data_IF_781154369674
#
_entry.id   IF_781154369674
#
_cell.length_a   1.000
_cell.length_b   1.000
_cell.length_c   1.000
_cell.angle_alpha   90.00
_cell.angle_beta   90.00
_cell.angle_gamma   90.00
#
_symmetry.space_group_name_H-M   'P 1'
#
loop_
_entity.id
_entity.type
_entity.pdbx_description
1 polymer ?
#
# COMPACT_ATOMS: atom_id res chain seq x y z
N UNK A 1 -22.38 29.78 -31.87
CA UNK A 1 -22.77 28.45 -31.45
C UNK A 1 -21.37 27.43 -30.68
N UNK A 2 -20.89 28.63 -29.33
CA UNK A 2 -19.40 27.67 -28.89
C UNK A 2 -19.78 27.43 -27.22
N UNK A 3 -20.27 27.36 -27.26
CA UNK A 3 -21.01 27.36 -26.06
C UNK A 3 -21.39 25.34 -25.27
N UNK A 4 -21.76 24.51 -26.32
CA UNK A 4 -22.17 23.12 -26.70
C UNK A 4 -20.75 22.27 -26.27
N UNK A 5 -19.69 22.65 -26.59
CA UNK A 5 -18.97 21.72 -26.81
C UNK A 5 -18.22 21.62 -25.16
N UNK A 6 -17.82 22.82 -24.58
CA UNK A 6 -17.15 22.47 -23.15
C UNK A 6 -18.06 21.76 -22.42
N UNK A 7 -19.30 21.80 -22.56
CA UNK A 7 -21.00 21.13 -21.18
C UNK A 7 -20.07 19.65 -21.85
N UNK A 8 -20.20 18.90 -22.82
CA UNK A 8 -20.02 17.60 -23.21
C UNK A 8 -18.59 17.21 -22.89
N UNK A 9 -17.49 17.98 -22.86
CA UNK A 9 -16.42 18.04 -22.72
C UNK A 9 -16.24 17.89 -20.86
N UNK A 10 -16.12 18.50 -20.40
CA UNK A 10 -16.31 18.68 -18.88
C UNK A 10 -17.18 17.89 -18.31
N UNK A 11 -18.71 17.21 -18.55
CA UNK A 11 -19.46 15.81 -18.11
C UNK A 11 -18.73 14.94 -18.41
N UNK A 12 -17.77 14.49 -19.24
CA UNK A 12 -16.93 13.42 -19.81
C UNK A 12 -16.27 13.24 -18.78
N UNK A 13 -15.43 14.36 -18.37
CA UNK A 13 -14.30 14.37 -17.86
C UNK A 13 -14.28 13.89 -16.37
N UNK A 14 -15.57 14.28 -15.89
CA UNK A 14 -16.16 14.33 -14.56
C UNK A 14 -16.53 13.09 -14.81
N UNK A 15 -17.14 12.26 -15.45
CA UNK A 15 -17.16 11.23 -15.28
C UNK A 15 -16.37 10.01 -15.37
N UNK A 16 -15.20 10.45 -16.37
CA UNK A 16 -14.47 9.53 -16.11
C UNK A 16 -13.44 10.02 -14.98
N UNK A 17 -13.26 10.69 -14.39
CA UNK A 17 -12.16 10.39 -12.94
C UNK A 17 -13.27 10.31 -11.88
N UNK A 18 -14.73 10.78 -11.62
CA UNK A 18 -15.96 9.34 -10.86
C UNK A 18 -15.26 7.88 -10.96
N UNK A 19 -15.17 7.32 -12.42
CA UNK A 19 -15.29 5.76 -12.67
C UNK A 19 -13.40 5.58 -11.95
N UNK A 20 -12.61 6.18 -12.76
CA UNK A 20 -11.21 6.08 -11.80
C UNK A 20 -11.54 6.13 -10.33
N UNK A 21 -11.89 6.84 -9.83
CA UNK A 21 -11.67 6.74 -8.37
C UNK A 21 -12.59 5.31 -7.65
N UNK A 22 -13.77 5.29 -8.50
CA UNK A 22 -14.64 4.21 -7.97
C UNK A 22 -14.28 2.72 -8.71
N UNK A 23 -13.07 2.82 -9.42
CA UNK A 23 -12.34 1.30 -9.32
C UNK A 23 -11.16 1.48 -8.28
N UNK A 24 -10.68 2.51 -7.80
CA UNK A 24 -9.97 2.49 -7.07
C UNK A 24 -10.20 2.11 -5.75
N UNK A 25 -11.57 2.53 -5.18
CA UNK A 25 -11.37 2.21 -4.35
C UNK A 25 -12.45 0.93 -4.52
N UNK A 26 -12.73 0.01 -4.92
CA UNK A 26 -13.03 -1.28 -4.93
C UNK A 26 -11.97 -2.36 -5.04
N UNK A 27 -11.32 -1.60 -5.41
CA UNK A 27 -9.66 -2.51 -5.70
C UNK A 27 -9.05 -2.33 -4.36
N UNK A 28 -9.40 -1.11 -3.69
CA UNK A 28 -8.66 -0.78 -2.27
C UNK A 28 -9.66 -1.82 -1.29
N UNK A 29 -10.81 -1.81 -1.32
CA UNK A 29 -11.21 -2.75 -0.69
C UNK A 29 -10.90 -4.26 -0.75
N UNK A 30 -10.65 -4.65 -2.09
CA UNK A 30 -10.18 -6.01 -2.24
C UNK A 30 -8.74 -6.03 -1.77
N UNK A 31 -7.76 -5.23 -2.01
CA UNK A 31 -6.36 -5.19 -0.97
C UNK A 31 -6.65 -4.93 0.36
N UNK A 32 -7.64 -4.48 1.16
CA UNK A 32 -8.02 -4.49 2.61
C UNK A 32 -8.41 -6.21 2.97
N UNK A 33 -8.96 -6.62 1.94
CA UNK A 33 -9.06 -8.07 2.36
C UNK A 33 -8.28 -9.49 2.11
N UNK A 34 -7.60 -9.32 1.01
CA UNK A 34 -6.59 -9.67 0.96
C UNK A 34 -5.22 -9.69 1.98
N UNK A 35 -5.03 -8.08 2.10
CA UNK A 35 -4.05 -8.11 3.33
C UNK A 35 -4.33 -8.82 4.19
N UNK A 36 -5.75 -8.25 4.82
CA UNK A 36 -6.53 -8.91 6.06
C UNK A 36 -6.09 -10.41 6.05
N UNK A 37 -6.22 -11.21 5.00
CA UNK A 37 -6.02 -12.69 4.89
C UNK A 37 -4.54 -13.05 4.90
N UNK A 38 -3.89 -12.10 4.54
CA UNK A 38 -2.11 -12.56 4.20
C UNK A 38 -2.04 -12.67 5.43
N UNK A 39 -2.32 -11.26 6.51
CA UNK A 39 -1.71 -11.22 7.83
C UNK A 39 -2.41 -12.05 8.89
N UNK A 40 -3.39 -12.77 8.50
CA UNK A 40 -4.38 -13.63 9.25
C UNK A 40 -3.62 -14.62 8.95
N UNK A 41 -3.12 -15.08 8.22
CA UNK A 41 -1.95 -16.54 7.81
C UNK A 41 -0.50 -16.48 9.08
N UNK A 42 -0.31 -15.29 9.05
CA UNK A 42 0.73 -15.09 10.20
C UNK A 42 0.45 -14.78 11.72
N UNK A 43 -0.76 -15.54 11.72
CA UNK A 43 -1.66 -15.29 13.22
C UNK A 43 -1.81 -13.68 13.81
N UNK A 44 -1.65 -12.47 12.59
CA UNK A 44 -1.71 -11.89 13.26
C UNK A 44 -3.14 -11.20 13.55
N UNK A 45 -3.43 -9.48 14.63
CA UNK A 45 -4.76 -9.28 14.17
C UNK A 45 -4.92 -8.03 13.10
N UNK A 46 -6.09 -7.99 12.10
CA UNK A 46 -5.92 -6.75 11.37
C UNK A 46 -7.05 -5.89 11.78
N UNK A 47 -7.02 -5.60 13.57
CA UNK A 47 -7.78 -4.77 13.53
C UNK A 47 -7.59 -3.22 12.91
N UNK A 48 -8.22 -2.30 12.34
CA UNK A 48 -8.23 -1.06 11.98
C UNK A 48 -7.03 -1.11 10.74
N UNK A 49 -6.98 -1.99 9.62
CA UNK A 49 -6.22 -2.07 8.88
C UNK A 49 -7.44 -1.57 7.91
N UNK A 50 -6.30 -0.11 6.49
CA UNK A 50 -7.20 0.67 6.16
C UNK A 50 -5.89 0.18 4.78
N UNK A 51 -6.79 0.56 3.53
CA UNK A 51 -5.80 0.19 2.44
C UNK A 51 -6.31 1.27 1.34
N UNK A 52 -5.39 1.76 0.43
CA UNK A 52 -5.41 3.05 -0.08
C UNK A 52 -4.44 2.50 -1.43
N UNK A 53 -5.40 2.38 -2.36
CA UNK A 53 -4.95 2.17 -3.89
C UNK A 53 -4.12 3.28 -4.26
N UNK A 54 -3.19 3.06 -5.14
CA UNK A 54 -2.26 3.76 -5.67
C UNK A 54 -3.41 4.71 -7.14
N UNK A 55 -4.19 5.43 -7.32
CA UNK A 55 -4.83 5.66 -8.27
C UNK A 55 -4.15 5.37 -9.87
N UNK A 56 -5.55 4.57 -10.21
CA UNK A 56 -4.78 4.36 -11.69
C UNK A 56 -3.96 2.91 -11.86
N UNK A 57 -3.55 2.49 -10.80
CA UNK A 57 -2.46 1.24 -10.83
C UNK A 57 -3.38 0.36 -9.85
N UNK A 58 -2.26 -0.70 -9.68
CA UNK A 58 -2.08 -1.72 -8.78
C UNK A 58 -1.03 -1.88 -7.63
N UNK A 59 -0.41 -0.82 -7.02
CA UNK A 59 -0.08 -0.30 -6.10
C UNK A 59 -0.70 0.05 -4.74
N UNK A 60 -0.85 -0.61 -3.52
CA UNK A 60 -1.74 -0.11 -2.74
C UNK A 60 -0.23 0.40 -1.14
N UNK A 61 -1.08 0.87 -0.37
CA UNK A 61 -0.49 1.29 0.96
C UNK A 61 -1.54 0.74 1.68
N UNK A 62 -0.90 0.45 2.62
CA UNK A 62 -1.81 0.05 4.29
C UNK A 62 -1.62 0.41 5.64
N UNK A 63 -2.50 1.27 6.00
CA UNK A 63 -2.27 1.38 7.54
C UNK A 63 -2.61 0.39 8.65
N UNK A 64 -2.09 0.10 9.70
CA UNK A 64 -2.30 -0.77 10.40
C UNK A 64 -1.97 -0.69 11.72
N UNK A 65 -2.76 -0.40 12.70
CA UNK A 65 -2.03 -0.57 14.45
C UNK A 65 -0.83 -1.83 14.53
N UNK A 66 0.52 -1.72 14.72
CA UNK A 66 0.97 -3.12 15.35
C UNK A 66 2.14 -2.74 15.96
N UNK A 67 2.45 -3.62 16.97
CA UNK A 67 3.52 -3.79 17.90
C UNK A 67 4.59 -4.51 17.06
N UNK A 68 5.82 -4.23 18.39
CA UNK A 68 7.08 -4.65 17.83
C UNK A 68 6.95 -6.21 17.83
N UNK A 69 6.10 -6.77 18.83
CA UNK A 69 6.26 -8.65 18.53
C UNK A 69 5.59 -9.10 17.00
N UNK A 70 4.32 -8.29 16.92
CA UNK A 70 3.86 -8.71 15.34
C UNK A 70 4.97 -8.48 14.26
N UNK A 71 4.89 -7.71 14.47
CA UNK A 71 6.66 -6.96 13.41
C UNK A 71 7.50 -8.14 13.37
N UNK A 72 7.77 -8.49 14.33
CA UNK A 72 8.62 -9.60 14.42
C UNK A 72 8.23 -11.25 13.93
N UNK A 73 6.51 -11.31 14.68
CA UNK A 73 6.03 -12.42 13.49
C UNK A 73 6.22 -12.51 12.29
N UNK A 74 5.53 -11.25 11.50
CA UNK A 74 5.25 -11.07 10.02
C UNK A 74 6.90 -11.09 9.31
N UNK A 75 8.10 -10.72 9.90
CA UNK A 75 9.58 -10.91 9.64
C UNK A 75 10.00 -12.48 9.45
N UNK A 76 9.65 -13.35 10.30
CA UNK A 76 9.95 -14.78 10.43
C UNK A 76 8.61 -14.99 9.85
N UNK A 77 7.53 -14.97 9.02
CA UNK A 77 6.67 -16.03 8.86
C UNK A 77 6.78 -15.46 7.09
N UNK A 78 7.23 -14.73 6.50
CA UNK A 78 7.47 -14.25 4.92
C UNK A 78 8.85 -13.53 4.98
N UNK A 79 9.88 -13.88 6.18
CA UNK A 79 10.73 -14.32 5.95
C UNK A 79 11.62 -12.67 5.04
N UNK A 80 11.56 -11.42 5.74
CA UNK A 80 11.27 -10.12 5.58
C UNK A 80 12.92 -9.80 5.60
N UNK A 81 13.79 -9.51 5.31
CA UNK A 81 14.79 -8.75 5.45
C UNK A 81 14.97 -7.22 6.10
N UNK A 82 15.94 -6.65 6.95
CA UNK A 82 15.85 -5.25 7.28
C UNK A 82 16.26 -4.33 5.85
N UNK A 83 15.58 -3.16 5.72
CA UNK A 83 15.66 -2.36 4.95
C UNK A 83 16.34 -1.04 5.32
N UNK A 84 17.27 -0.22 4.35
CA UNK A 84 16.61 0.96 4.70
C UNK A 84 16.03 1.68 3.95
N UNK A 85 15.26 2.65 4.90
CA UNK A 85 14.18 3.16 4.38
C UNK A 85 14.67 4.08 3.19
N UNK A 86 16.02 4.32 2.73
CA UNK A 86 16.32 4.99 1.90
C UNK A 86 16.76 4.59 0.81
N UNK A 87 16.64 3.04 0.36
CA UNK A 87 17.19 2.22 -0.45
C UNK A 87 16.21 1.81 -1.70
N UNK A 88 14.99 1.94 -2.00
CA UNK A 88 14.12 1.39 -2.80
C UNK A 88 12.96 2.04 -3.26
N UNK A 89 13.03 3.29 -4.14
CA UNK A 89 11.21 4.04 -4.44
C UNK A 89 10.76 2.58 -4.95
N UNK A 90 9.55 2.61 -4.46
CA UNK A 90 8.73 1.35 -4.74
C UNK A 90 8.41 1.18 -6.09
N UNK A 91 8.37 0.11 -6.84
CA UNK A 91 8.79 0.25 -8.24
C UNK A 91 7.05 0.33 -8.58
N UNK A 92 6.87 1.11 -9.86
CA UNK A 92 7.06 2.19 -10.37
C UNK A 92 7.45 3.16 -9.79
N UNK A 93 8.61 4.10 -9.46
CA UNK A 93 8.70 4.94 -8.83
C UNK A 93 8.24 5.75 -9.28
N UNK A 94 7.29 6.65 -8.40
CA UNK A 94 6.25 8.06 -8.75
C UNK A 94 6.77 9.02 -8.64
N UNK A 95 6.34 10.06 -9.54
CA UNK A 95 6.58 11.39 -9.26
C UNK A 95 5.56 12.38 -9.17
N UNK A 96 4.34 11.42 -8.35
CA UNK A 96 3.09 12.65 -8.31
C UNK A 96 2.04 11.62 -8.17
N UNK A 97 2.23 11.23 -6.22
CA UNK A 97 1.10 10.29 -5.92
C UNK A 97 1.13 10.59 -4.24
N UNK A 98 0.09 10.92 -4.00
CA UNK A 98 0.23 11.01 -2.50
C UNK A 98 -0.14 10.26 -1.22
N UNK A 99 0.16 9.33 -1.52
CA UNK A 99 0.47 8.14 -0.42
C UNK A 99 1.01 6.97 -0.45
N UNK A 100 2.41 7.14 -0.08
CA UNK A 100 3.60 6.63 0.65
C UNK A 100 3.30 6.52 2.04
N UNK A 101 3.81 5.82 2.56
CA UNK A 101 4.16 5.60 3.94
C UNK A 101 5.00 6.90 4.50
N UNK A 102 5.83 7.51 3.80
CA UNK A 102 6.81 8.52 4.08
C UNK A 102 6.36 9.69 4.04
N UNK A 103 5.11 10.15 3.13
CA UNK A 103 4.45 11.12 3.34
C UNK A 103 2.96 11.17 4.66
N UNK A 104 3.29 10.49 5.90
CA UNK A 104 2.62 10.32 6.49
C UNK A 104 3.26 11.16 7.88
N UNK A 105 2.69 12.07 8.83
CA UNK A 105 3.18 12.66 9.59
C UNK A 105 3.39 11.43 10.88
N UNK A 106 3.15 10.31 10.67
CA UNK A 106 3.65 9.45 11.51
C UNK A 106 4.53 8.33 11.08
N UNK A 107 5.21 8.65 9.57
CA UNK A 107 6.45 7.83 9.52
C UNK A 107 8.00 8.68 9.01
N UNK A 108 7.80 9.62 9.98
CA UNK A 108 9.05 10.18 9.57
C UNK A 108 10.45 9.25 9.63
N UNK A 109 11.83 9.82 8.59
CA UNK A 109 12.69 8.53 8.30
C UNK A 109 13.34 8.36 9.79
N UNK A 110 13.52 8.97 10.14
CA UNK A 110 14.24 9.11 11.67
C UNK A 110 13.75 8.19 12.78
N UNK A 111 11.97 7.78 12.42
CA UNK A 111 11.44 7.11 13.74
C UNK A 111 11.01 5.72 13.29
N UNK A 112 11.45 5.22 11.98
CA UNK A 112 11.00 4.24 11.02
C UNK A 112 11.95 3.25 10.77
N UNK A 113 11.50 1.85 11.53
CA UNK A 113 12.30 0.99 10.38
C UNK A 113 11.71 0.21 9.10
N UNK A 114 12.43 -0.30 8.69
CA UNK A 114 11.88 -0.99 7.39
C UNK A 114 12.44 -2.22 7.30
N UNK A 115 10.96 -2.83 6.90
CA UNK A 115 11.52 -4.68 6.95
C UNK A 115 10.78 -4.82 5.21
N UNK A 116 11.67 -5.53 4.59
CA UNK A 116 10.97 -6.15 2.97
C UNK A 116 11.35 -7.15 2.76
N UNK A 117 10.49 -8.13 1.61
CA UNK A 117 11.19 -9.00 0.92
C UNK A 117 12.24 -8.93 0.02
N UNK A 118 12.98 -9.87 0.00
CA UNK A 118 14.17 -9.91 -0.98
C UNK A 118 13.81 -9.76 -2.51
N UNK A 119 13.13 -9.82 -2.89
CA UNK A 119 13.09 -10.50 -4.24
C UNK A 119 11.34 -10.02 -4.80
N UNK A 120 10.98 -9.47 -6.11
CA UNK A 120 10.32 -9.02 -6.85
C UNK A 120 8.70 -10.92 -6.39
N UNK A 121 7.81 -11.01 -6.67
CA UNK A 121 7.27 -12.15 -6.72
C UNK A 121 7.80 -13.34 -5.72
N UNK A 122 7.84 -13.13 -4.21
CA UNK A 122 8.47 -14.05 -3.17
C UNK A 122 7.10 -14.84 -3.55
N UNK A 123 7.17 -16.23 -3.13
CA UNK A 123 6.10 -17.06 -3.08
C UNK A 123 5.17 -17.33 -2.21
N UNK A 124 6.03 -16.60 -1.09
CA UNK A 124 5.88 -16.05 0.20
C UNK A 124 4.97 -15.29 0.98
N UNK A 125 4.36 -14.29 -0.53
CA UNK A 125 3.58 -13.06 -0.31
C UNK A 125 2.09 -13.61 -1.19
N UNK A 126 1.97 -14.33 -1.03
CA UNK A 126 0.57 -15.21 -1.72
C UNK A 126 -0.47 -14.44 -2.86
N UNK A 127 0.38 -13.98 -3.44
CA UNK A 127 0.30 -13.13 -4.38
C UNK A 127 0.59 -11.74 -5.13
N UNK A 128 1.33 -10.98 -3.90
CA UNK A 128 1.97 -9.77 -3.94
C UNK A 128 3.00 -10.04 -4.94
N UNK A 129 3.35 -9.25 -5.58
CA UNK A 129 4.56 -8.82 -6.34
C UNK A 129 5.97 -8.27 -5.32
N UNK A 130 5.32 -7.28 -4.50
CA UNK A 130 6.89 -7.45 -2.96
C UNK A 130 5.68 -7.28 -1.96
N UNK A 131 6.60 -7.44 -0.68
CA UNK A 131 6.03 -6.62 0.42
C UNK A 131 7.05 -5.44 1.24
N UNK A 132 6.88 -4.47 1.25
CA UNK A 132 7.44 -3.74 2.52
C UNK A 132 6.72 -3.25 3.78
N UNK A 133 7.10 -3.32 4.82
CA UNK A 133 6.62 -2.65 5.90
C UNK A 133 7.19 -1.80 6.62
N UNK A 134 6.82 -0.43 6.64
CA UNK A 134 7.42 0.73 7.67
C UNK A 134 6.91 0.52 9.17
N UNK A 135 7.77 0.01 10.03
CA UNK A 135 7.25 0.13 11.17
C UNK A 135 7.80 1.88 12.56
N UNK A 136 6.71 2.22 12.71
CA UNK A 136 6.78 3.16 13.97
C UNK A 136 6.97 2.85 15.34
N UNK A 137 7.82 2.25 15.97
CA UNK A 137 7.58 1.59 17.21
C UNK A 137 7.16 2.50 18.42
N UNK A 138 7.52 4.14 18.12
CA UNK A 138 7.10 4.77 18.96
C UNK A 138 5.26 4.88 19.62
N UNK A 139 5.14 5.12 17.58
CA UNK A 139 3.09 4.95 17.47
C UNK A 139 2.63 4.08 17.29
N UNK A 140 3.38 2.88 17.68
CA UNK A 140 3.07 1.52 17.33
C UNK A 140 2.01 1.42 15.93
N UNK A 141 2.23 1.92 15.08
CA UNK A 141 2.14 1.92 13.64
C UNK A 141 2.70 0.90 12.44
N UNK A 142 2.36 0.32 11.59
CA UNK A 142 2.73 -0.32 10.65
C UNK A 142 2.26 0.38 9.52
N UNK A 143 3.22 0.73 8.35
CA UNK A 143 3.02 0.83 6.91
C UNK A 143 3.23 0.00 5.92
N UNK A 144 2.59 -0.59 5.22
CA UNK A 144 2.28 -1.51 4.49
C UNK A 144 2.29 -0.85 3.10
N UNK A 145 3.37 -1.43 2.04
CA UNK A 145 3.19 -0.88 0.74
C UNK A 145 3.84 -2.28 -0.01
N UNK A 146 2.75 -2.44 -0.91
CA UNK A 146 2.77 -3.75 -2.13
C UNK A 146 1.73 -3.65 -3.22
N UNK A 147 2.21 -4.49 -4.01
CA UNK A 147 1.76 -4.06 -5.22
C UNK A 147 0.81 -5.53 -5.74
N UNK A 148 -0.30 -6.04 -6.82
CA UNK A 148 -0.45 -7.38 -7.33
C UNK A 148 0.45 -7.17 -8.52
N UNK A 149 0.72 -8.82 -7.97
CA UNK A 149 1.08 -9.07 -9.87
C UNK A 149 0.66 -9.20 -11.23
N UNK A 150 1.01 -8.59 -11.86
CA UNK A 150 0.87 -8.56 -13.19
C UNK A 150 1.01 -10.06 -13.56
N UNK A 151 -0.13 -10.80 -13.86
CA UNK A 151 -0.20 -12.53 -14.23
C UNK A 151 0.47 -12.86 -15.57
#
# INVERSE_FOLDING_TARGET
MKKSIYSLFILTLFFLFSCIRAIDYYNARGAETDMSNFMKQAGLPTKNLECRMLDGSRIFTCLIDINEEEVQKLIRNFKLLPGKADMVKPYPPKESSPVGCEELPDFSPDLIEEYRTEKYRPKETGGFDFFRILFNKTEKKGCIHSAYGYG
#
